data_IF_043395597945
#
_entry.id   IF_043395597945
#
_cell.length_a   1.000
_cell.length_b   1.000
_cell.length_c   1.000
_cell.angle_alpha   90.00
_cell.angle_beta   90.00
_cell.angle_gamma   90.00
#
_symmetry.space_group_name_H-M   'P 1'
#
loop_
_entity.id
_entity.type
_entity.pdbx_description
1 polymer ?
#
# COMPACT_ATOMS: atom_id res chain seq x y z
N UNK A 1 19.33 5.77 5.44
CA UNK A 1 18.95 4.58 3.83
C UNK A 1 18.67 3.39 5.20
N UNK A 2 17.92 2.09 4.35
CA UNK A 2 17.32 1.38 4.75
C UNK A 2 18.35 -0.14 3.94
N UNK A 3 18.69 -1.30 4.51
CA UNK A 3 19.06 -2.72 3.99
C UNK A 3 17.51 -3.30 3.52
N UNK A 4 18.45 -3.97 2.12
CA UNK A 4 17.05 -5.29 1.57
C UNK A 4 18.18 -6.47 1.58
N UNK A 5 17.57 -7.62 1.66
CA UNK A 5 18.05 -8.92 1.39
C UNK A 5 18.74 -8.75 -0.30
N UNK A 6 20.18 -8.95 -0.08
CA UNK A 6 21.09 -9.19 -1.38
C UNK A 6 20.20 -10.07 -1.91
N UNK A 7 19.72 -11.21 -1.76
CA UNK A 7 18.59 -12.40 -2.74
C UNK A 7 17.83 -12.12 -3.55
N UNK A 8 17.27 -10.67 -3.43
CA UNK A 8 16.44 -10.10 -4.16
C UNK A 8 16.90 -9.60 -6.19
N UNK A 9 18.46 -9.39 -5.60
CA UNK A 9 19.20 -9.29 -6.82
C UNK A 9 19.00 -10.30 -7.69
N UNK A 10 18.99 -11.64 -7.33
CA UNK A 10 19.26 -12.82 -7.76
C UNK A 10 18.01 -13.30 -8.66
N UNK A 11 16.68 -12.35 -8.55
CA UNK A 11 15.58 -13.18 -9.21
C UNK A 11 15.12 -11.82 -10.19
N UNK A 12 14.76 -12.72 -11.94
CA UNK A 12 14.29 -11.97 -12.63
C UNK A 12 13.29 -11.39 -12.71
N UNK A 13 12.20 -11.61 -11.37
CA UNK A 13 10.67 -11.12 -11.84
C UNK A 13 10.29 -11.48 -10.06
N UNK A 14 9.65 -10.08 -9.66
CA UNK A 14 9.13 -9.63 -8.56
C UNK A 14 7.65 -9.80 -8.28
N UNK A 15 7.23 -10.44 -7.55
CA UNK A 15 5.32 -10.76 -7.49
C UNK A 15 5.03 -9.95 -5.95
N UNK A 16 4.22 -9.53 -5.49
CA UNK A 16 3.84 -8.59 -4.28
C UNK A 16 2.63 -9.72 -4.25
N UNK A 17 2.59 -9.92 -3.13
CA UNK A 17 0.62 -10.56 -2.62
C UNK A 17 0.67 -9.98 -1.25
N UNK A 18 0.21 -8.56 -1.33
CA UNK A 18 -0.65 -7.42 -0.53
C UNK A 18 -1.92 -7.69 0.44
N UNK A 19 -2.65 -7.45 1.26
CA UNK A 19 -3.77 -7.39 1.88
C UNK A 19 -4.67 -6.44 1.26
N UNK A 20 -5.63 -6.04 1.17
CA UNK A 20 -6.24 -4.71 0.74
C UNK A 20 -7.11 -4.28 2.41
N UNK A 21 -6.39 -3.59 2.97
CA UNK A 21 -6.44 -2.71 4.77
C UNK A 21 -5.87 -1.58 4.55
N UNK A 22 -6.64 -1.05 5.73
CA UNK A 22 -6.17 -0.18 6.46
C UNK A 22 -5.32 -0.17 7.73
N UNK A 23 -4.33 0.56 7.93
CA UNK A 23 -3.31 0.67 8.92
C UNK A 23 -3.06 2.24 9.90
N UNK A 24 -3.34 1.96 11.26
CA UNK A 24 -3.55 2.98 11.89
C UNK A 24 -2.95 3.80 11.94
N UNK A 25 -1.28 3.62 12.09
CA UNK A 25 -0.30 4.46 11.74
C UNK A 25 -0.05 4.71 10.09
N UNK A 26 -0.08 3.92 9.39
CA UNK A 26 0.42 3.55 8.05
C UNK A 26 -0.59 4.54 7.01
N UNK A 27 -2.09 4.66 7.70
CA UNK A 27 -2.84 4.66 6.84
C UNK A 27 -3.57 3.24 5.76
N UNK A 28 -2.50 2.99 4.80
CA UNK A 28 -2.76 1.94 4.52
C UNK A 28 -1.89 0.72 4.68
N UNK A 29 -2.21 -0.89 4.23
CA UNK A 29 -1.32 -1.61 3.83
C UNK A 29 -0.97 -1.49 2.88
N UNK A 30 -1.43 -2.29 1.60
CA UNK A 30 -1.87 -2.35 0.40
C UNK A 30 -0.37 -2.47 -0.23
N UNK A 31 0.09 -2.34 -1.40
CA UNK A 31 1.36 -2.71 -2.10
C UNK A 31 2.52 -1.62 -1.94
N UNK A 32 2.36 -0.89 -1.61
CA UNK A 32 3.38 0.00 -1.29
C UNK A 32 4.08 -0.12 0.30
N UNK A 33 2.97 -0.88 1.19
CA UNK A 33 3.39 -0.56 2.97
C UNK A 33 4.31 -2.36 2.53
N UNK A 34 3.84 -3.01 1.72
CA UNK A 34 4.67 -4.42 1.89
C UNK A 34 5.92 -4.77 1.62
N UNK A 35 6.73 -3.89 1.25
CA UNK A 35 8.31 -3.29 0.96
C UNK A 35 8.76 -3.49 2.48
N UNK A 36 7.79 -2.80 3.66
CA UNK A 36 8.46 -2.38 5.31
C UNK A 36 8.76 -4.00 5.47
N UNK A 37 8.37 -4.95 5.08
CA UNK A 37 8.31 -6.43 5.32
C UNK A 37 9.72 -6.82 4.83
N UNK A 38 10.30 -6.63 3.90
CA UNK A 38 11.51 -6.66 3.11
C UNK A 38 12.66 -6.12 3.53
N UNK A 39 12.53 -4.59 4.67
CA UNK A 39 13.74 -4.19 5.25
C UNK A 39 14.33 -4.88 6.53
N UNK A 40 16.08 -4.57 6.53
CA UNK A 40 16.69 -5.27 7.67
C UNK A 40 16.52 -4.93 8.57
N UNK A 41 16.04 -5.82 9.73
CA UNK A 41 14.69 -5.98 10.65
C UNK A 41 15.35 -4.50 11.41
N UNK A 42 16.67 -4.23 11.98
CA UNK A 42 17.22 -3.26 12.86
C UNK A 42 16.72 -1.73 11.90
N UNK A 43 16.92 -1.64 10.79
CA UNK A 43 16.25 0.15 10.32
C UNK A 43 14.82 -0.16 10.10
N UNK A 44 13.96 -1.07 10.46
CA UNK A 44 12.41 -0.51 11.44
C UNK A 44 12.28 0.34 12.11
N UNK A 45 12.73 0.03 13.42
CA UNK A 45 12.84 0.85 14.28
C UNK A 45 12.77 2.95 14.09
N UNK A 46 14.55 2.37 13.30
CA UNK A 46 15.06 4.07 13.42
C UNK A 46 14.02 5.32 12.08
N UNK A 47 13.54 4.46 11.04
CA UNK A 47 12.81 5.12 10.10
C UNK A 47 11.66 5.02 10.02
N UNK A 48 10.98 4.27 10.32
CA UNK A 48 9.34 3.74 10.51
C UNK A 48 8.42 3.72 11.79
N UNK A 49 9.40 3.29 13.13
CA UNK A 49 8.74 3.19 14.27
C UNK A 49 8.62 3.88 15.55
N UNK A 50 10.37 4.51 15.40
CA UNK A 50 10.45 5.35 16.45
C UNK A 50 10.58 6.31 16.84
N UNK A 51 11.02 7.31 15.64
CA UNK A 51 11.34 8.77 15.46
C UNK A 51 10.55 9.00 14.43
N UNK A 52 9.96 8.87 13.62
CA UNK A 52 9.51 8.96 12.30
C UNK A 52 8.07 8.43 12.31
N UNK A 53 7.03 8.14 13.01
CA UNK A 53 6.33 8.27 12.65
C UNK A 53 5.12 8.48 11.98
N UNK A 54 4.87 10.06 12.30
CA UNK A 54 5.03 10.78 11.19
C UNK A 54 4.72 10.64 9.62
N UNK A 55 5.73 10.24 9.49
CA UNK A 55 6.37 9.77 8.06
C UNK A 55 6.28 8.97 7.43
N UNK A 56 5.70 7.53 8.33
CA UNK A 56 5.50 6.07 7.97
C UNK A 56 4.76 5.74 6.85
N UNK A 57 3.85 7.14 5.82
CA UNK A 57 3.06 6.65 4.85
C UNK A 57 4.03 6.84 3.87
N UNK A 58 4.86 8.20 3.80
CA UNK A 58 5.68 9.01 2.81
C UNK A 58 7.20 7.44 2.65
N UNK A 59 7.87 7.31 4.01
CA UNK A 59 8.92 6.21 4.02
C UNK A 59 8.57 5.29 3.38
N UNK A 60 7.04 5.11 3.94
CA UNK A 60 6.65 3.76 3.16
C UNK A 60 6.60 3.73 1.31
N UNK A 61 6.16 4.83 1.52
CA UNK A 61 6.65 4.88 -0.64
C UNK A 61 7.81 4.67 -1.10
N UNK A 62 8.53 5.89 -0.41
CA UNK A 62 10.17 5.79 -0.74
C UNK A 62 11.12 4.69 -1.10
N UNK A 63 10.59 3.38 -0.07
CA UNK A 63 11.25 2.44 -0.05
C UNK A 63 10.84 1.60 -1.11
N UNK A 64 10.13 1.84 -1.94
CA UNK A 64 10.03 1.34 -3.21
C UNK A 64 11.16 1.83 -3.74
N UNK A 65 11.49 2.62 -4.13
CA UNK A 65 12.75 3.66 -4.79
C UNK A 65 13.66 2.23 -5.43
N UNK A 66 14.60 1.41 -4.35
CA UNK A 66 15.31 0.61 -5.19
C UNK A 66 14.76 -0.98 -5.99
N UNK A 67 13.31 -1.07 -5.68
CA UNK A 67 13.36 -2.51 -5.74
C UNK A 67 12.08 -2.22 -6.04
N UNK A 68 10.68 -2.65 -7.04
CA UNK A 68 9.56 -2.45 -7.51
C UNK A 68 9.26 -3.87 -7.94
N UNK A 69 8.00 -4.56 -7.52
CA UNK A 69 7.15 -5.64 -8.14
C UNK A 69 7.08 -5.63 -9.89
N UNK A 70 6.93 -6.69 -10.34
CA UNK A 70 6.84 -6.89 -11.92
C UNK A 70 5.32 -6.88 -11.27
N UNK A 71 4.20 -7.64 -10.71
CA UNK A 71 3.10 -7.84 -10.99
C UNK A 71 2.92 -7.99 -9.07
N UNK A 72 1.30 -7.61 -9.17
CA UNK A 72 0.82 -7.31 -7.83
C UNK A 72 -0.40 -7.76 -7.49
N UNK A 73 -0.51 -9.21 -6.58
CA UNK A 73 -1.90 -9.78 -6.49
C UNK A 73 -2.79 -9.24 -5.24
N UNK A 74 -3.22 -8.54 -5.24
CA UNK A 74 -3.60 -7.57 -4.23
C UNK A 74 -5.34 -8.72 -3.43
N UNK A 75 -5.12 -9.04 -2.16
CA UNK A 75 -6.47 -9.93 -1.81
C UNK A 75 -6.94 -9.21 -0.85
N UNK A 76 -8.49 -8.63 -1.74
CA UNK A 76 -9.26 -7.94 -0.65
C UNK A 76 -10.47 -9.13 -0.90
N UNK A 77 -10.30 -10.01 -0.86
CA UNK A 77 -11.83 -11.37 -0.08
C UNK A 77 -12.04 -10.49 1.41
N UNK A 78 -11.14 -10.29 2.25
CA UNK A 78 -11.36 -9.92 3.42
C UNK A 78 -10.51 -8.60 3.65
N UNK A 79 -11.36 -8.03 4.44
CA UNK A 79 -10.35 -6.73 4.75
C UNK A 79 -10.45 -5.33 5.80
N UNK A 80 -9.62 -4.89 6.67
CA UNK A 80 -9.77 -4.56 7.96
C UNK A 80 -10.11 -3.06 7.27
N UNK A 81 -11.04 -2.17 7.69
CA UNK A 81 -11.38 -1.09 7.28
C UNK A 81 -11.37 0.01 8.43
N UNK A 82 -11.23 -0.50 9.81
CA UNK A 82 -10.80 0.43 11.05
C UNK A 82 -9.79 -0.68 11.56
N UNK A 83 -9.31 0.31 13.12
CA UNK A 83 -8.24 -0.83 14.14
C UNK A 83 -6.88 -1.34 13.17
N UNK A 84 -6.69 -1.83 12.28
CA UNK A 84 -5.62 -2.34 11.92
C UNK A 84 -4.35 -1.89 12.35
N UNK A 85 -2.90 -2.88 12.39
CA UNK A 85 -2.68 -3.87 11.63
C UNK A 85 -3.64 -5.26 12.18
N UNK A 86 -3.64 -5.56 13.12
CA UNK A 86 -3.79 -7.09 14.11
C UNK A 86 -5.35 -7.13 14.44
N UNK A 87 -6.12 -6.42 14.59
CA UNK A 87 -7.54 -6.20 15.14
C UNK A 87 -7.92 -4.94 14.47
N UNK A 88 -9.52 -5.40 14.24
CA UNK A 88 -10.38 -4.29 13.91
C UNK A 88 -12.00 -4.35 12.99
N UNK A 89 -12.67 -3.75 12.47
CA UNK A 89 -13.67 -4.46 11.64
C UNK A 89 -13.07 -4.49 10.54
N UNK A 90 -13.47 -5.76 9.93
CA UNK A 90 -13.63 -6.20 8.75
C UNK A 90 -15.11 -6.06 7.87
N UNK A 91 -14.49 -5.96 6.84
CA UNK A 91 -15.58 -6.40 5.73
C UNK A 91 -15.09 -7.50 4.52
N UNK A 92 -15.90 -7.97 3.71
CA UNK A 92 -15.63 -8.63 3.17
C UNK A 92 -15.71 -8.23 1.21
N UNK A 93 -14.99 -7.35 0.20
CA UNK A 93 -15.79 -6.73 -0.70
C UNK A 93 -15.40 -8.10 -1.66
N UNK A 94 -14.26 -9.12 -0.99
CA UNK A 94 -14.50 -10.34 -2.57
C UNK A 94 -13.85 -10.27 -3.36
N UNK A 95 -12.99 -9.32 -3.83
CA UNK A 95 -12.33 -8.58 -4.61
C UNK A 95 -10.75 -9.39 -4.70
N UNK A 96 -9.72 -9.57 -5.71
CA UNK A 96 -8.32 -9.60 -5.74
C UNK A 96 -8.11 -8.31 -6.99
N UNK A 97 -7.44 -7.59 -6.44
CA UNK A 97 -7.07 -6.52 -7.91
C UNK A 97 -5.77 -6.89 -8.23
N UNK A 98 -5.69 -6.80 -9.37
CA UNK A 98 -3.61 -7.29 -10.07
C UNK A 98 -3.56 -6.14 -10.75
N UNK A 99 -2.48 -5.68 -10.75
CA UNK A 99 -1.59 -4.44 -11.38
C UNK A 99 -0.30 -5.05 -11.78
N UNK A 100 0.32 -4.46 -12.77
CA UNK A 100 1.83 -4.17 -12.85
C UNK A 100 2.41 -2.92 -11.98
N UNK A 101 1.59 -1.93 -11.75
CA UNK A 101 1.90 -0.79 -11.00
C UNK A 101 1.56 0.02 -9.72
N UNK A 102 2.19 -0.23 -8.66
CA UNK A 102 1.84 -0.09 -6.91
C UNK A 102 0.62 0.95 -7.01
N UNK A 103 1.11 2.46 -7.50
CA UNK A 103 0.24 3.40 -7.09
C UNK A 103 -1.38 3.40 -7.62
N UNK A 104 -1.10 2.46 -9.00
CA UNK A 104 -2.41 2.22 -9.47
C UNK A 104 -3.50 1.13 -8.42
N UNK A 105 -2.81 0.19 -8.32
CA UNK A 105 -2.93 -1.08 -7.22
C UNK A 105 -3.62 -0.81 -6.36
N UNK A 106 -3.02 0.73 -5.41
CA UNK A 106 -3.33 0.98 -4.22
C UNK A 106 -3.74 1.90 -4.09
N UNK A 107 -4.52 2.73 -4.73
CA UNK A 107 -5.75 3.58 -5.47
C UNK A 107 -6.51 2.24 -5.96
N UNK A 108 -6.81 1.84 -6.63
CA UNK A 108 -7.82 0.94 -6.32
C UNK A 108 -8.29 0.24 -5.17
N UNK A 109 -7.23 -0.15 -4.55
CA UNK A 109 -7.40 -1.25 -3.05
C UNK A 109 -8.44 0.30 -2.23
N UNK A 110 -8.05 1.62 -2.24
CA UNK A 110 -8.58 2.46 -1.22
C UNK A 110 -9.88 2.86 -1.65
N UNK A 111 -10.35 3.05 -3.35
CA UNK A 111 -11.43 3.06 -3.83
C UNK A 111 -12.58 1.87 -3.35
N UNK A 112 -12.45 0.34 -3.35
CA UNK A 112 -12.74 -0.51 -3.24
C UNK A 112 -13.06 -0.62 -1.52
N UNK A 113 -12.40 -0.19 -1.12
CA UNK A 113 -12.29 -0.09 0.44
C UNK A 113 -13.39 0.92 0.67
N UNK A 114 -13.40 2.32 0.10
CA UNK A 114 -14.26 3.05 0.36
C UNK A 114 -15.89 2.84 0.38
N UNK A 115 -16.11 2.06 -0.80
CA UNK A 115 -17.67 1.87 -1.15
C UNK A 115 -17.78 1.18 -0.10
N UNK A 116 -17.31 -0.07 0.46
CA UNK A 116 -17.66 -1.05 1.39
C UNK A 116 -18.07 -0.29 2.93
N UNK A 117 -17.81 0.82 2.76
CA UNK A 117 -18.30 2.06 4.17
C UNK A 117 -19.94 2.17 4.57
N UNK A 118 -20.43 1.88 5.08
CA UNK A 118 -21.73 2.11 4.99
C UNK A 118 -21.94 3.45 6.42
N UNK A 119 -21.17 4.08 6.72
CA UNK A 119 -20.65 5.05 7.68
C UNK A 119 -19.27 5.87 7.70
N UNK A 120 -19.92 6.90 7.31
CA UNK A 120 -18.48 7.95 7.17
C UNK A 120 -17.79 8.05 8.83
N UNK A 121 -18.27 7.74 9.72
CA UNK A 121 -18.24 8.40 10.94
C UNK A 121 -16.86 7.41 11.60
N UNK A 122 -16.58 6.16 10.90
CA UNK A 122 -15.33 4.96 11.48
C UNK A 122 -14.23 5.32 10.27
N UNK A 123 -14.29 5.90 8.96
CA UNK A 123 -13.33 5.74 8.22
C UNK A 123 -12.67 6.49 8.11
N UNK A 124 -11.05 5.74 8.21
CA UNK A 124 -9.58 6.57 8.36
C UNK A 124 -9.48 7.24 7.46
N UNK A 125 -10.18 6.28 6.05
CA UNK A 125 -9.71 7.02 4.43
C UNK A 125 -10.33 7.89 4.29
N UNK A 126 -11.17 8.50 4.69
CA UNK A 126 -12.06 9.88 3.96
C UNK A 126 -11.48 10.35 3.02
N UNK A 127 -10.23 10.94 2.62
CA UNK A 127 -9.81 11.53 1.58
C UNK A 127 -9.61 10.69 -0.03
N UNK A 128 -9.79 11.55 -0.75
CA UNK A 128 -9.48 10.94 -2.07
C UNK A 128 -8.11 10.20 -2.42
N UNK A 129 -8.47 9.34 -2.58
CA UNK A 129 -7.21 8.08 -2.93
C UNK A 129 -5.64 9.15 -3.16
N UNK A 130 -5.80 9.69 -4.23
CA UNK A 130 -4.59 10.54 -4.28
C UNK A 130 -4.17 11.44 -3.66
N UNK A 131 -4.86 11.69 -2.78
CA UNK A 131 -4.32 12.83 -2.07
C UNK A 131 -4.20 11.93 -0.77
N UNK A 132 -3.89 10.54 -0.49
CA UNK A 132 -3.44 9.87 0.49
C UNK A 132 -2.28 9.84 0.81
N UNK A 133 -1.72 10.35 1.75
CA UNK A 133 0.05 10.75 1.89
C UNK A 133 0.92 9.84 1.40
N UNK A 134 0.87 8.33 1.36
CA UNK A 134 1.53 7.35 0.92
C UNK A 134 1.32 7.25 -0.81
N UNK A 135 0.14 7.52 -1.72
CA UNK A 135 0.26 7.55 -2.66
C UNK A 135 0.46 8.99 -3.51
N UNK A 136 0.48 9.96 -2.84
CA UNK A 136 1.27 11.40 -3.14
C UNK A 136 2.39 11.74 -3.21
N UNK A 137 3.42 10.75 -2.42
CA UNK A 137 4.44 10.52 -2.18
C UNK A 137 5.19 9.71 -3.30
N UNK A 138 4.20 8.98 -3.12
CA UNK A 138 4.50 7.78 -4.19
C UNK A 138 4.75 8.14 -5.91
N UNK A 139 3.73 9.15 -6.22
CA UNK A 139 3.86 9.66 -7.57
C UNK A 139 5.04 10.78 -7.41
N UNK A 140 5.15 11.29 -6.30
CA UNK A 140 5.97 12.47 -5.74
C UNK A 140 7.73 12.11 -6.87
N UNK A 141 7.70 10.74 -5.46
CA UNK A 141 9.15 10.27 -5.48
C UNK A 141 9.37 9.10 -7.26
N UNK A 142 8.34 9.31 -7.86
CA UNK A 142 8.36 8.38 -9.09
C UNK A 142 8.13 6.41 -8.99
N UNK A 143 7.78 5.69 -7.74
CA UNK A 143 8.07 4.79 -7.73
C UNK A 143 6.86 4.13 -8.56
N UNK A 144 5.59 4.27 -9.19
CA UNK A 144 4.58 4.04 -9.85
C UNK A 144 4.56 5.12 -11.38
N UNK A 145 3.99 4.75 -12.13
CA UNK A 145 3.63 4.80 -13.51
C UNK A 145 2.44 5.79 -13.19
N UNK A 146 1.53 5.47 -12.61
CA UNK A 146 -0.31 6.38 -12.60
C UNK A 146 0.07 7.59 -11.50
N UNK A 147 -0.25 8.45 -12.32
CA UNK A 147 -0.04 10.14 -11.43
C UNK A 147 -1.09 10.61 -10.90
N UNK A 148 -2.57 9.97 -11.54
CA UNK A 148 -3.90 10.56 -11.48
C UNK A 148 -4.84 9.65 -12.24
N UNK A 149 -5.69 9.80 -12.13
CA UNK A 149 -6.85 8.96 -12.30
C UNK A 149 -7.62 8.39 -13.40
N UNK A 150 -7.06 9.57 -14.30
CA UNK A 150 -7.09 8.96 -15.75
C UNK A 150 -6.12 8.24 -16.34
N UNK A 151 -5.23 7.87 -15.53
CA UNK A 151 -3.77 6.54 -15.89
C UNK A 151 -4.47 5.32 -15.28
N UNK A 152 -5.72 4.93 -14.83
CA UNK A 152 -6.29 3.97 -14.41
C UNK A 152 -7.21 3.30 -15.72
N UNK A 153 -6.82 2.13 -15.99
CA UNK A 153 -7.91 1.74 -17.22
C UNK A 153 -8.34 -0.11 -16.64
N UNK A 154 -9.06 -0.10 -15.60
CA UNK A 154 -10.16 -0.97 -15.12
C UNK A 154 -10.43 -1.77 -15.98
N UNK A 155 -10.17 -2.68 -15.16
CA UNK A 155 -10.53 -4.52 -16.31
C UNK A 155 -11.38 -5.08 -15.56
N UNK A 156 -12.92 -5.46 -15.62
CA UNK A 156 -13.59 -7.02 -14.93
C UNK A 156 -13.51 -8.21 -15.50
N UNK A 157 -12.83 -8.90 -14.65
CA UNK A 157 -12.56 -10.60 -15.44
C UNK A 157 -13.93 -11.30 -14.55
#
# INVERSE_FOLDING_TARGET
TVGYPEDLRNYDKIIYTPVMKTHYLGGITMSLKLSVGMLYRPDRPAQLHTFNHLFVAQAAAEINLPIRPDLIIMDGRRSFVSGGPSHGEQVKPGMIVVSGDQVACDVMGINILQEWYPNLAQNKITTYPWYQKQIRQAVKVGVGYAKKEEDLKIVLA
#
